data_IF_237730303899
#
_entry.id   IF_237730303899
#
_cell.length_a   1.000
_cell.length_b   1.000
_cell.length_c   1.000
_cell.angle_alpha   90.00
_cell.angle_beta   90.00
_cell.angle_gamma   90.00
#
_symmetry.space_group_name_H-M   'P 1'
#
loop_
_entity.id
_entity.type
_entity.pdbx_description
1 polymer ?
#
# COMPACT_ATOMS: atom_id res chain seq x y z
N UNK A 1 -0.75 16.73 8.88
CA UNK A 1 -1.58 15.98 8.45
C UNK A 1 -1.98 15.21 9.40
N UNK A 2 -1.26 14.31 9.50
CA UNK A 2 -1.34 12.70 10.58
C UNK A 2 -1.84 13.28 12.28
N UNK A 3 -1.58 14.34 12.70
CA UNK A 3 -1.96 15.22 13.85
C UNK A 3 -3.75 15.61 13.66
N UNK A 4 -3.67 15.99 12.47
CA UNK A 4 -5.48 16.77 11.93
C UNK A 4 -6.18 15.34 11.52
N UNK A 5 -5.43 14.23 11.19
CA UNK A 5 -6.26 12.84 10.89
C UNK A 5 -6.99 12.58 12.55
N UNK A 6 -6.06 12.35 13.47
CA UNK A 6 -6.08 12.17 14.35
C UNK A 6 -6.65 13.37 15.34
N UNK A 7 -6.74 14.40 15.11
CA UNK A 7 -7.71 15.45 15.91
C UNK A 7 -9.30 15.33 15.69
N UNK A 8 -9.15 14.22 14.09
CA UNK A 8 -10.82 14.21 13.75
C UNK A 8 -11.44 12.26 14.21
N UNK A 9 -10.47 12.29 15.11
CA UNK A 9 -10.92 10.55 15.05
C UNK A 9 -10.66 9.90 14.15
N UNK A 10 -9.85 10.08 13.15
CA UNK A 10 -9.09 9.01 11.91
C UNK A 10 -7.59 8.65 12.44
N UNK A 11 -7.19 7.40 11.56
CA UNK A 11 -5.79 6.61 11.72
C UNK A 11 -5.57 6.72 10.70
N UNK A 12 -3.91 5.86 10.65
CA UNK A 12 -3.23 5.99 9.20
C UNK A 12 -3.21 4.41 9.69
N UNK A 13 -2.93 3.71 8.89
CA UNK A 13 -2.59 2.01 8.94
C UNK A 13 -1.54 1.89 7.54
N UNK A 14 -0.43 2.34 7.78
CA UNK A 14 1.04 2.40 6.52
C UNK A 14 1.28 1.01 6.93
N UNK A 15 1.01 0.41 5.37
CA UNK A 15 1.90 -1.13 5.15
C UNK A 15 2.93 -0.64 4.12
N UNK A 16 4.22 -1.40 4.43
CA UNK A 16 5.20 -1.90 3.66
C UNK A 16 5.52 -3.14 2.95
N UNK A 17 5.45 -2.95 1.54
CA UNK A 17 5.42 -4.03 0.86
C UNK A 17 7.03 -4.43 0.97
N UNK A 18 7.91 -5.20 1.34
CA UNK A 18 8.59 -5.47 1.87
C UNK A 18 8.82 -7.18 2.51
N UNK A 19 9.56 -7.66 1.09
CA UNK A 19 9.94 -9.33 1.15
C UNK A 19 11.08 -9.57 2.03
N UNK A 20 11.84 -8.64 2.86
CA UNK A 20 12.92 -8.67 3.72
C UNK A 20 12.60 -8.38 5.16
N UNK A 21 11.42 -8.34 5.38
CA UNK A 21 10.52 -8.29 6.82
C UNK A 21 10.53 -6.77 7.60
N UNK A 22 10.53 -6.79 8.78
CA UNK A 22 10.45 -5.59 9.73
C UNK A 22 11.56 -4.72 9.73
N UNK A 23 12.74 -4.86 9.65
CA UNK A 23 13.91 -4.96 10.07
C UNK A 23 14.69 -4.07 8.57
N UNK A 24 14.22 -4.38 7.25
CA UNK A 24 14.20 -3.30 6.51
C UNK A 24 13.45 -1.75 6.63
N UNK A 25 12.35 -2.17 6.83
CA UNK A 25 11.51 -0.84 7.00
C UNK A 25 11.33 -0.02 8.37
N UNK A 26 11.96 -0.25 9.24
CA UNK A 26 11.70 -0.20 10.68
C UNK A 26 12.52 1.11 10.89
N UNK A 27 13.66 1.15 10.02
CA UNK A 27 14.74 2.82 9.88
C UNK A 27 13.98 3.65 9.56
N UNK A 28 12.98 3.56 8.52
CA UNK A 28 12.37 4.51 7.66
C UNK A 28 11.43 5.46 8.82
N UNK A 29 10.68 4.57 9.45
CA UNK A 29 9.62 4.86 10.27
C UNK A 29 10.32 5.33 11.56
N UNK A 30 11.26 5.22 11.93
CA UNK A 30 11.81 5.83 13.16
C UNK A 30 12.43 7.21 13.08
N UNK A 31 13.16 7.26 11.55
CA UNK A 31 14.00 8.64 11.40
C UNK A 31 13.07 9.06 10.78
N UNK A 32 11.76 9.03 10.53
CA UNK A 32 10.43 9.99 10.07
C UNK A 32 9.91 10.41 11.16
N UNK A 33 10.15 9.96 12.46
CA UNK A 33 9.23 10.47 13.61
C UNK A 33 8.06 9.80 13.50
N UNK A 34 7.24 9.14 12.31
CA UNK A 34 6.15 8.51 12.38
C UNK A 34 5.56 7.83 13.84
N UNK A 35 4.50 8.47 13.49
CA UNK A 35 3.23 8.18 15.07
C UNK A 35 2.04 7.22 15.01
N UNK A 36 1.47 7.13 13.39
CA UNK A 36 0.92 6.14 12.99
C UNK A 36 1.33 4.81 13.32
N UNK A 37 0.82 3.71 13.47
CA UNK A 37 1.43 2.34 12.66
C UNK A 37 1.67 1.97 11.44
N UNK A 38 2.84 1.05 11.32
CA UNK A 38 3.73 0.98 9.99
C UNK A 38 3.64 -1.19 10.82
N UNK A 39 2.71 -1.88 9.24
CA UNK A 39 3.11 -3.43 9.49
C UNK A 39 3.86 -3.47 7.91
N UNK A 40 3.85 -4.77 7.80
CA UNK A 40 4.90 -5.28 6.69
C UNK A 40 4.22 -6.24 6.13
N UNK A 41 4.16 -6.43 4.76
CA UNK A 41 3.36 -7.63 4.01
C UNK A 41 4.56 -8.00 3.02
N UNK A 42 5.57 -9.15 4.04
CA UNK A 42 6.24 -9.72 3.61
C UNK A 42 5.68 -10.69 1.99
N UNK A 43 4.64 -11.35 2.46
CA UNK A 43 4.15 -11.67 1.53
C UNK A 43 3.26 -11.44 0.42
N UNK A 44 3.08 -10.02 0.20
CA UNK A 44 3.02 -9.01 -0.83
C UNK A 44 1.23 -9.66 -0.61
N UNK A 45 0.77 -9.94 0.46
CA UNK A 45 -0.51 -10.61 0.03
C UNK A 45 -1.92 -9.67 -0.32
N UNK A 46 -1.64 -8.41 0.38
CA UNK A 46 -2.53 -7.04 -0.50
C UNK A 46 -2.31 -6.86 -1.92
N UNK A 47 -1.51 -7.04 -2.46
CA UNK A 47 -1.46 -6.97 -3.97
C UNK A 47 -2.33 -8.43 -4.34
N UNK A 48 -1.87 -9.75 -3.92
CA UNK A 48 -3.33 -10.41 -4.23
C UNK A 48 -4.70 -10.33 -4.10
N UNK A 49 -4.93 -9.49 -3.45
CA UNK A 49 -6.45 -9.08 -2.51
C UNK A 49 -6.75 -8.01 -3.82
N UNK A 50 -5.98 -7.10 -3.62
CA UNK A 50 -6.11 -5.88 -3.92
C UNK A 50 -5.43 -5.63 -5.75
N UNK A 51 -5.38 -6.47 -6.25
CA UNK A 51 -4.43 -6.20 -7.95
C UNK A 51 -3.56 -4.89 -8.45
N UNK A 52 -2.98 -4.55 -7.19
CA UNK A 52 -1.47 -3.45 -7.48
C UNK A 52 -0.89 -3.94 -8.15
N UNK A 53 0.12 -3.67 -8.90
CA UNK A 53 1.37 -3.24 -9.43
C UNK A 53 2.31 -2.83 -9.17
N UNK A 54 1.91 -1.55 -8.32
CA UNK A 54 2.77 -0.41 -8.42
C UNK A 54 2.71 0.35 -6.95
N UNK A 55 3.62 0.84 -6.02
CA UNK A 55 3.26 1.49 -4.95
C UNK A 55 4.03 3.01 -5.23
N UNK A 56 3.09 4.07 -4.88
CA UNK A 56 2.49 4.20 -3.54
C UNK A 56 0.98 4.05 -3.66
N UNK A 57 0.21 3.28 -3.14
CA UNK A 57 -1.07 3.35 -2.96
C UNK A 57 -1.99 3.97 -2.09
N UNK A 58 -3.24 4.39 -1.45
CA UNK A 58 -4.07 4.91 -1.43
C UNK A 58 -5.32 4.02 -0.87
N UNK A 59 -5.93 3.87 0.20
CA UNK A 59 -7.19 3.05 0.59
C UNK A 59 -8.15 4.12 1.49
N UNK A 60 -9.10 4.51 1.46
CA UNK A 60 -10.30 5.04 2.24
C UNK A 60 -11.11 4.32 2.79
N UNK A 61 -11.33 3.99 4.50
CA UNK A 61 -12.07 2.57 4.83
C UNK A 61 -12.47 3.67 5.96
N UNK A 62 -14.44 3.44 5.85
CA UNK A 62 -14.79 4.34 7.16
C UNK A 62 -15.01 3.63 8.43
N UNK A 63 -15.86 4.08 9.19
CA UNK A 63 -15.97 4.06 10.63
C UNK A 63 -16.63 2.06 10.78
N UNK A 64 -17.28 2.21 9.32
CA UNK A 64 -17.73 0.60 9.41
C UNK A 64 -17.71 -0.04 8.68
N UNK A 65 -16.05 -0.10 8.34
CA UNK A 65 -15.19 -1.05 7.37
C UNK A 65 -15.33 -1.26 5.88
N UNK A 66 -16.12 0.11 5.53
CA UNK A 66 -16.58 0.09 3.93
C UNK A 66 -15.15 0.93 3.13
N UNK A 67 -15.56 0.19 2.10
CA UNK A 67 -13.92 0.93 1.33
C UNK A 67 -14.78 2.43 0.23
N UNK A 68 -14.22 3.16 0.66
CA UNK A 68 -14.96 4.09 0.08
C UNK A 68 -14.23 5.02 -0.90
N UNK A 69 -13.19 4.71 -1.15
CA UNK A 69 -11.96 4.94 -1.77
C UNK A 69 -10.42 4.12 -2.05
N UNK A 70 -10.20 3.44 -3.56
CA UNK A 70 -8.81 2.96 -4.11
C UNK A 70 -7.65 3.40 -4.60
N UNK A 71 -6.94 3.66 -4.94
CA UNK A 71 -6.32 4.09 -5.71
C UNK A 71 -4.46 3.17 -5.55
N UNK A 72 -4.15 2.88 -7.06
CA UNK A 72 -3.05 2.64 -7.11
C UNK A 72 -2.14 2.63 -8.01
N UNK A 73 -0.91 3.43 -7.33
CA UNK A 73 -0.48 3.94 -7.97
C UNK A 73 -0.24 5.20 -7.68
N UNK A 74 0.95 6.06 -7.54
CA UNK A 74 0.34 7.61 -7.76
C UNK A 74 -0.04 8.46 -6.76
N UNK A 75 -0.55 7.56 -5.20
CA UNK A 75 -1.21 8.48 -4.40
C UNK A 75 0.06 8.94 -3.24
N UNK A 76 -0.26 10.10 -3.86
CA UNK A 76 1.39 10.76 -3.14
C UNK A 76 0.41 12.28 -2.48
N UNK A 77 0.62 11.82 -0.91
CA UNK A 77 0.01 12.77 -0.26
C UNK A 77 0.98 13.87 -0.19
N UNK A 78 1.52 14.18 -0.81
CA UNK A 78 2.40 15.61 -0.97
C UNK A 78 2.00 16.89 -2.06
N UNK A 79 0.68 15.76 -3.29
CA UNK A 79 0.02 16.87 -3.80
C UNK A 79 -1.27 17.28 -3.00
N UNK A 80 -1.50 18.20 -3.52
CA UNK A 80 -2.92 19.04 -2.87
C UNK A 80 -3.74 18.44 -3.69
N UNK A 81 -3.90 17.68 -4.61
CA UNK A 81 -4.98 17.06 -4.74
C UNK A 81 -5.66 16.05 -4.11
N UNK A 82 -4.51 15.00 -3.25
CA UNK A 82 -4.21 13.79 -2.69
C UNK A 82 -4.60 14.27 -1.27
N UNK A 83 -4.50 15.68 -0.72
CA UNK A 83 -4.51 15.96 0.31
C UNK A 83 -6.00 16.33 0.39
N UNK A 84 -6.77 17.01 -0.21
CA UNK A 84 -7.61 17.54 -0.07
C UNK A 84 -8.57 16.17 -0.47
N UNK A 85 -8.34 15.04 -1.38
CA UNK A 85 -8.93 14.39 -1.07
C UNK A 85 -9.20 13.68 -0.15
N UNK A 86 -8.21 13.49 0.67
CA UNK A 86 -8.14 13.00 2.49
C UNK A 86 -8.64 13.88 3.35
N UNK A 87 -8.40 15.18 3.18
CA UNK A 87 -8.99 15.95 3.95
C UNK A 87 -10.67 15.99 3.74
N UNK A 88 -11.66 15.71 2.45
CA UNK A 88 -12.56 15.64 2.32
C UNK A 88 -13.62 14.16 3.19
N UNK A 89 -12.15 13.48 2.78
CA UNK A 89 -13.15 11.86 3.28
C UNK A 89 -13.37 12.06 5.08
N UNK A 90 -12.04 12.55 5.75
CA UNK A 90 -11.90 13.42 7.20
C UNK A 90 -13.16 13.95 7.67
N UNK A 91 -13.90 15.03 6.64
CA UNK A 91 -14.67 15.68 7.23
C UNK A 91 -16.21 15.02 6.79
N UNK A 92 -16.12 14.59 5.28
CA UNK A 92 -17.54 14.10 4.99
C UNK A 92 -17.88 12.39 4.96
N UNK A 93 -16.95 11.15 5.70
CA UNK A 93 -16.74 9.97 5.81
C UNK A 93 -17.09 9.36 4.37
N UNK A 94 -17.27 10.15 3.20
CA UNK A 94 -17.84 9.83 1.93
C UNK A 94 -16.98 10.68 0.66
N UNK A 95 -16.60 9.99 -0.44
CA UNK A 95 -16.37 10.60 -1.50
C UNK A 95 -17.34 10.23 -2.73
N UNK A 96 -16.91 11.61 -3.48
CA UNK A 96 -18.16 11.56 -4.51
C UNK A 96 -17.37 11.02 -5.74
N UNK A 97 -16.40 10.74 -5.51
CA UNK A 97 -14.97 10.34 -6.78
C UNK A 97 -15.16 8.69 -6.49
N UNK A 98 -15.53 8.21 -7.61
CA UNK A 98 -15.98 6.95 -7.63
C UNK A 98 -13.97 6.64 -8.13
N UNK A 99 -13.77 5.66 -7.65
CA UNK A 99 -12.13 4.82 -7.80
C UNK A 99 -12.14 4.39 -9.53
N UNK A 100 -11.38 4.73 -10.21
CA UNK A 100 -11.09 4.17 -11.55
C UNK A 100 -10.27 3.23 -11.35
N UNK A 101 -9.89 2.58 -10.47
CA UNK A 101 -8.78 1.23 -10.15
C UNK A 101 -10.06 0.42 -10.66
N UNK A 102 -9.99 -0.38 -11.41
CA UNK A 102 -10.00 -1.48 -11.77
C UNK A 102 -8.90 -2.29 -12.60
N UNK A 103 -8.46 -3.41 -11.96
CA UNK A 103 -7.72 -4.19 -12.39
C UNK A 103 -7.81 -5.77 -12.79
N UNK A 104 -8.22 -5.94 -13.81
CA UNK A 104 -8.59 -7.46 -14.75
C UNK A 104 -6.92 -8.34 -14.54
N UNK A 105 -6.74 -9.49 -13.62
CA UNK A 105 -5.53 -9.90 -13.76
C UNK A 105 -5.11 -10.62 -12.57
N UNK A 106 -3.96 -11.75 -12.64
CA UNK A 106 -2.65 -12.04 -11.87
C UNK A 106 -2.10 -11.03 -11.85
N UNK A 107 -1.62 -10.35 -10.82
CA UNK A 107 -0.76 -9.29 -11.05
C UNK A 107 0.27 -10.42 -9.90
N UNK A 108 0.36 -11.60 -9.43
CA UNK A 108 0.56 -12.29 -8.40
C UNK A 108 2.02 -13.76 -8.81
N UNK A 109 1.07 -14.24 -9.81
CA UNK A 109 2.50 -15.75 -10.32
C UNK A 109 3.47 -15.33 -10.45
N UNK A 110 4.52 -14.41 -10.92
CA UNK A 110 5.74 -14.04 -11.07
C UNK A 110 6.10 -13.81 -10.12
N UNK A 111 5.50 -12.99 -8.78
CA UNK A 111 5.85 -12.52 -7.82
C UNK A 111 6.18 -13.67 -6.50
N UNK A 112 5.03 -14.70 -6.64
CA UNK A 112 5.13 -15.27 -5.58
C UNK A 112 6.39 -16.85 -6.30
N UNK A 113 6.16 -16.91 -7.37
CA UNK A 113 7.18 -17.81 -7.38
C UNK A 113 8.76 -17.32 -7.76
N UNK A 114 8.51 -15.94 -7.88
CA UNK A 114 10.09 -16.00 -7.57
C UNK A 114 10.20 -15.42 -5.62
N UNK A 115 9.31 -15.35 -4.97
CA UNK A 115 9.60 -15.21 -3.91
C UNK A 115 9.76 -16.87 -3.16
N UNK A 116 9.03 -17.96 -3.55
CA UNK A 116 9.40 -19.16 -2.82
C UNK A 116 10.80 -19.09 -3.54
N UNK A 117 11.70 -18.84 -4.66
CA UNK A 117 13.25 -19.10 -4.16
C UNK A 117 13.77 -18.19 -3.44
N UNK A 118 13.45 -16.54 -3.62
CA UNK A 118 14.35 -15.87 -2.29
C UNK A 118 14.33 -16.44 -1.37
N UNK A 119 13.12 -17.27 -0.57
CA UNK A 119 13.16 -17.95 0.45
C UNK A 119 14.07 -19.49 0.44
N UNK A 120 15.01 -19.75 -0.21
CA UNK A 120 15.14 -20.57 -1.10
C UNK A 120 16.73 -20.13 -0.63
N UNK A 121 17.09 -19.04 -0.62
CA UNK A 121 18.45 -18.37 -0.80
C UNK A 121 18.69 -18.16 -2.13
N UNK A 122 18.03 -18.95 -3.33
CA UNK A 122 18.18 -18.92 -4.74
C UNK A 122 17.43 -17.70 -5.34
N UNK A 123 18.69 -15.94 -4.98
CA UNK A 123 18.18 -15.03 -5.13
C UNK A 123 18.26 -14.37 -6.75
N UNK A 124 19.19 -15.41 -7.39
CA UNK A 124 19.81 -15.26 -8.79
C UNK A 124 18.02 -15.67 -9.67
N UNK A 125 17.21 -16.55 -9.26
CA UNK A 125 16.17 -17.35 -9.75
C UNK A 125 15.07 -16.64 -9.68
N UNK A 126 14.80 -15.99 -8.31
CA UNK A 126 13.72 -15.00 -7.73
C UNK A 126 14.18 -13.96 -8.57
N UNK A 127 15.01 -12.94 -8.83
CA UNK A 127 15.36 -12.12 -9.88
C UNK A 127 15.15 -12.13 -11.34
N UNK A 128 14.93 -13.68 -11.94
CA UNK A 128 14.95 -13.98 -13.19
C UNK A 128 13.33 -13.97 -13.41
N UNK A 129 12.72 -14.67 -12.22
CA UNK A 129 11.24 -15.01 -12.17
C UNK A 129 10.32 -13.47 -12.30
N UNK A 130 10.93 -12.10 -11.50
CA UNK A 130 10.50 -11.24 -11.35
C UNK A 130 10.46 -10.29 -12.47
N UNK A 131 11.52 -10.34 -13.18
CA UNK A 131 11.72 -9.54 -14.08
C UNK A 131 10.66 -10.21 -15.54
N UNK A 132 10.43 -11.47 -15.72
CA UNK A 132 9.17 -12.09 -16.32
C UNK A 132 7.77 -11.37 -16.37
N UNK A 133 7.75 -10.73 -15.12
CA UNK A 133 6.46 -10.49 -14.48
C UNK A 133 6.56 -8.55 -14.92
N UNK A 134 7.27 -8.22 -15.43
CA UNK A 134 7.67 -6.80 -16.00
C UNK A 134 7.48 -6.35 -17.52
N UNK A 135 7.27 -7.77 -18.17
CA UNK A 135 7.03 -7.59 -19.62
C UNK A 135 5.46 -7.56 -20.49
#
# INVERSE_FOLDING_TARGET
MYSDIKSKNGDILSIAVDLQGPEKSRPYHEQAGAEFVTVVDEENSLARIFGYRAIPNGILVDEEGKLQFQQYGGFDIKKEETRGLVSAFMSDGQISKQSDTRFDGPASDHFERGLAHYHDGDIEQARSMWREGIA
#
